data_IF_303361576177
#
_entry.id   IF_303361576177
#
_cell.length_a   1.000
_cell.length_b   1.000
_cell.length_c   1.000
_cell.angle_alpha   90.00
_cell.angle_beta   90.00
_cell.angle_gamma   90.00
#
_symmetry.space_group_name_H-M   'P 1'
#
loop_
_entity.id
_entity.type
_entity.pdbx_description
1 polymer ?
#
# COMPACT_ATOMS: atom_id res chain seq x y z
N UNK A 1 -9.38 -7.22 -6.65
CA UNK A 1 -9.51 -8.52 -5.99
C UNK A 1 -8.67 -8.35 -4.72
N UNK A 2 -7.63 -7.90 -4.22
CA UNK A 2 -7.10 -7.58 -2.91
C UNK A 2 -8.08 -6.63 -1.93
N UNK A 3 -9.00 -6.04 -2.48
CA UNK A 3 -10.55 -5.06 -1.51
C UNK A 3 -11.02 -6.52 -0.88
N UNK A 4 -11.80 -7.68 -1.82
CA UNK A 4 -12.28 -8.87 -1.40
C UNK A 4 -11.57 -9.61 -0.60
N UNK A 5 -10.32 -9.75 -0.61
CA UNK A 5 -9.56 -10.32 0.22
C UNK A 5 -9.60 -10.07 1.62
N UNK A 6 -9.67 -8.62 1.84
CA UNK A 6 -9.55 -7.53 3.05
C UNK A 6 -10.75 -7.76 3.84
N UNK A 7 -11.85 -7.69 2.91
CA UNK A 7 -13.67 -7.90 3.48
C UNK A 7 -14.07 -9.09 4.43
N UNK A 8 -13.17 -10.31 3.56
CA UNK A 8 -13.27 -11.60 3.87
C UNK A 8 -12.52 -11.39 5.25
N UNK A 9 -13.49 -11.62 6.23
CA UNK A 9 -13.49 -12.35 7.69
C UNK A 9 -13.05 -13.59 8.09
N UNK A 10 -13.86 -14.44 7.06
CA UNK A 10 -13.34 -16.02 7.26
C UNK A 10 -12.20 -16.60 7.24
N UNK A 11 -11.03 -15.50 6.30
CA UNK A 11 -9.62 -14.91 6.06
C UNK A 11 -8.56 -14.87 6.96
N UNK A 12 -7.75 -15.59 7.88
CA UNK A 12 -6.80 -15.20 8.52
C UNK A 12 -6.13 -14.07 7.67
N UNK A 13 -6.35 -13.21 7.20
CA UNK A 13 -5.15 -12.56 6.23
C UNK A 13 -3.67 -11.67 6.88
N UNK A 14 -3.96 -11.92 8.43
CA UNK A 14 -3.03 -11.19 9.25
C UNK A 14 -1.63 -11.99 9.35
N UNK A 15 -1.48 -13.39 8.16
CA UNK A 15 -0.48 -13.99 8.25
C UNK A 15 0.30 -13.59 7.23
N UNK A 16 -1.04 -13.15 5.92
CA UNK A 16 -0.12 -12.80 4.65
C UNK A 16 0.61 -11.27 4.74
N UNK A 17 -0.11 -10.73 5.33
CA UNK A 17 0.01 -9.17 5.69
C UNK A 17 1.39 -8.61 4.87
N UNK A 18 2.49 -8.73 5.76
CA UNK A 18 4.13 -8.49 5.48
C UNK A 18 4.01 -9.01 3.80
N UNK A 19 3.45 -9.52 2.87
CA UNK A 19 4.02 -10.06 1.55
C UNK A 19 2.51 -9.09 1.02
N UNK A 20 1.46 -9.16 1.34
CA UNK A 20 0.37 -8.06 0.74
C UNK A 20 0.81 -6.27 0.80
N UNK A 21 1.68 -6.07 2.20
CA UNK A 21 1.39 -4.72 2.09
C UNK A 21 2.54 -4.18 1.54
N UNK A 22 3.65 -4.90 1.22
CA UNK A 22 4.61 -4.43 -0.09
C UNK A 22 4.35 -4.03 -1.24
N UNK A 23 3.32 -4.86 -1.53
CA UNK A 23 2.94 -5.38 -2.86
C UNK A 23 2.04 -4.00 -3.28
N UNK A 24 1.14 -3.61 -2.39
CA UNK A 24 0.40 -2.07 -2.27
C UNK A 24 1.19 -1.15 -1.88
N UNK A 25 1.92 -1.12 -1.16
CA UNK A 25 3.25 0.10 -1.25
C UNK A 25 3.65 0.33 -2.38
N UNK A 26 4.38 -0.32 -3.28
CA UNK A 26 4.90 -0.56 -4.32
C UNK A 26 3.59 -0.08 -5.64
N UNK A 27 2.47 -0.01 -5.19
CA UNK A 27 1.81 0.54 -6.37
C UNK A 27 1.61 1.90 -5.95
N UNK A 28 2.02 2.77 -4.70
CA UNK A 28 1.66 3.67 -4.48
C UNK A 28 3.09 4.54 -4.86
N UNK A 29 4.47 3.94 -4.51
CA UNK A 29 5.65 4.40 -4.38
C UNK A 29 6.54 4.16 -5.41
N UNK A 30 6.05 2.97 -6.22
CA UNK A 30 6.88 2.94 -7.66
C UNK A 30 7.24 4.44 -8.52
N UNK A 31 7.66 4.01 -9.13
CA UNK A 31 8.60 4.87 -10.06
C UNK A 31 7.80 4.57 -11.62
N UNK A 32 7.78 3.60 -11.70
CA UNK A 32 7.55 3.32 -13.23
C UNK A 32 6.62 2.39 -12.96
N UNK A 33 4.63 2.59 -13.03
CA UNK A 33 3.75 2.05 -12.83
C UNK A 33 3.41 1.32 -14.32
N UNK A 34 3.76 1.56 -15.79
CA UNK A 34 3.51 1.57 -16.67
C UNK A 34 4.61 1.67 -17.91
N UNK A 35 4.23 1.00 -19.00
CA UNK A 35 4.94 1.80 -19.62
C UNK A 35 5.66 2.79 -20.42
N UNK A 36 4.39 3.90 -20.56
CA UNK A 36 3.63 4.73 -21.15
C UNK A 36 2.89 5.67 -20.44
N UNK A 37 3.88 6.26 -19.28
CA UNK A 37 3.23 7.61 -17.92
C UNK A 37 2.20 8.52 -18.47
N UNK A 38 2.69 9.21 -19.44
CA UNK A 38 1.58 9.65 -20.83
C UNK A 38 0.28 9.16 -20.50
N UNK A 39 0.08 8.43 -21.02
CA UNK A 39 -0.96 7.67 -21.81
C UNK A 39 -1.99 6.62 -20.79
N UNK A 40 -1.40 6.12 -19.83
CA UNK A 40 -2.07 5.41 -18.94
C UNK A 40 -2.75 5.81 -17.55
N UNK A 41 -3.62 5.51 -17.05
CA UNK A 41 -4.07 6.22 -16.16
C UNK A 41 -3.35 5.80 -14.74
N UNK A 42 -2.31 6.25 -14.18
CA UNK A 42 -1.49 5.53 -13.18
C UNK A 42 -1.93 6.03 -11.91
N UNK A 43 -2.37 7.53 -11.84
CA UNK A 43 -2.72 8.49 -11.02
C UNK A 43 -4.26 7.59 -9.93
N UNK A 44 -4.96 6.88 -10.99
CA UNK A 44 -6.13 6.14 -10.21
C UNK A 44 -6.11 5.00 -9.38
N UNK A 45 -5.08 4.57 -10.42
CA UNK A 45 -4.28 2.93 -9.78
C UNK A 45 -3.84 3.63 -8.37
N UNK A 46 -2.69 4.60 -8.44
CA UNK A 46 -2.23 5.01 -7.01
C UNK A 46 -3.22 5.64 -5.89
N UNK A 47 -4.16 6.16 -6.41
CA UNK A 47 -4.94 6.62 -5.53
C UNK A 47 -6.52 5.56 -4.52
N UNK A 48 -6.61 4.42 -5.67
CA UNK A 48 -6.99 3.36 -5.23
C UNK A 48 -6.21 2.57 -4.29
N UNK A 49 -4.57 2.52 -4.44
CA UNK A 49 -3.95 1.79 -3.71
C UNK A 49 -3.39 2.24 -2.74
N UNK A 50 -3.66 3.69 -2.19
CA UNK A 50 -3.51 4.27 -0.88
C UNK A 50 -4.97 4.26 -0.27
N UNK A 51 -6.17 4.65 -0.97
CA UNK A 51 -7.38 4.46 0.37
C UNK A 51 -7.31 2.94 0.62
N UNK A 52 -6.55 1.57 -0.18
CA UNK A 52 -6.52 0.25 0.62
C UNK A 52 -5.28 -0.05 1.50
N UNK A 53 -4.60 0.77 1.43
CA UNK A 53 -3.13 1.00 2.60
C UNK A 53 -3.99 1.14 3.39
N UNK A 54 -4.86 2.53 3.62
CA UNK A 54 -5.54 3.37 4.92
C UNK A 54 -6.71 2.46 5.52
N UNK A 55 -7.29 1.42 4.79
CA UNK A 55 -8.07 0.80 5.18
C UNK A 55 -8.02 -0.55 6.23
N UNK A 56 -6.17 -0.91 5.51
CA UNK A 56 -5.74 -2.16 6.18
C UNK A 56 -4.89 -1.70 7.46
N UNK A 57 -4.24 -0.12 7.35
CA UNK A 57 -3.68 0.06 8.76
C UNK A 57 -4.85 0.40 9.84
N UNK A 58 -6.16 0.87 9.37
CA UNK A 58 -7.56 0.88 10.56
C UNK A 58 -7.63 -0.91 10.66
N UNK A 59 -7.88 -1.36 9.94
CA UNK A 59 -8.18 -2.63 10.43
C UNK A 59 -7.15 -3.60 11.39
N UNK A 60 -6.10 -3.28 10.80
CA UNK A 60 -4.63 -4.30 11.74
C UNK A 60 -3.61 -3.71 12.44
N UNK A 61 -4.17 -2.30 12.82
CA UNK A 61 -3.16 -1.32 13.66
C UNK A 61 -3.58 -2.06 15.21
N UNK A 62 -4.56 -2.61 15.54
CA UNK A 62 -5.25 -3.18 17.04
C UNK A 62 -4.11 -4.21 16.95
N UNK A 63 -4.29 -5.15 16.30
CA UNK A 63 -3.51 -6.36 15.98
C UNK A 63 -1.90 -6.80 16.00
N UNK A 64 -1.54 -5.69 15.12
CA UNK A 64 0.10 -5.81 14.83
C UNK A 64 0.69 -4.75 15.42
N UNK A 65 1.25 -4.62 16.66
CA UNK A 65 2.06 -3.86 16.87
C UNK A 65 3.06 -2.93 16.09
N UNK A 66 3.11 -1.97 16.09
CA UNK A 66 4.31 -1.38 14.96
C UNK A 66 3.81 -1.31 13.66
N UNK A 67 2.98 -1.57 13.33
CA UNK A 67 3.13 -1.98 11.80
C UNK A 67 2.79 -0.22 11.64
N UNK A 68 1.68 -0.02 11.70
CA UNK A 68 1.17 2.11 11.52
C UNK A 68 3.01 2.79 11.13
N UNK A 69 3.96 2.42 12.42
CA UNK A 69 5.08 2.88 12.42
C UNK A 69 6.32 2.80 11.60
N UNK A 70 6.04 1.49 11.01
CA UNK A 70 6.48 0.76 9.68
C UNK A 70 6.27 1.38 8.76
N UNK A 71 4.90 1.65 8.46
CA UNK A 71 4.66 2.08 7.38
C UNK A 71 4.26 3.80 7.10
N UNK A 72 4.55 4.68 8.24
CA UNK A 72 4.70 6.07 8.44
C UNK A 72 6.48 6.17 8.04
N UNK A 73 7.05 5.45 8.58
CA UNK A 73 8.67 5.05 8.35
C UNK A 73 8.90 4.93 6.99
N UNK A 74 8.74 4.21 6.22
CA UNK A 74 8.52 3.95 5.00
C UNK A 74 7.99 4.66 3.80
N UNK A 75 6.87 5.84 4.44
CA UNK A 75 6.43 7.07 3.57
C UNK A 75 7.16 8.09 3.79
N UNK A 76 7.57 8.08 5.07
CA UNK A 76 8.90 9.52 5.38
C UNK A 76 9.98 9.59 4.48
N UNK A 77 10.55 7.75 4.71
CA UNK A 77 11.77 7.82 3.81
C UNK A 77 11.68 8.18 2.33
N UNK A 78 10.59 7.77 1.90
CA UNK A 78 10.24 7.98 0.37
C UNK A 78 9.86 9.59 -0.04
N UNK A 79 9.43 9.98 1.18
CA UNK A 79 9.26 11.59 0.96
C UNK A 79 10.51 12.24 1.09
N UNK A 80 11.31 11.91 2.37
CA UNK A 80 12.87 12.53 2.35
C UNK A 80 13.93 12.54 0.95
N UNK A 81 13.61 10.78 0.92
CA UNK A 81 14.68 10.68 -0.56
C UNK A 81 14.09 11.58 -1.92
N UNK A 82 14.94 12.85 -1.96
CA UNK A 82 14.82 13.82 -2.30
C UNK A 82 15.02 13.58 -3.84
N UNK A 83 15.03 12.58 -4.51
CA UNK A 83 14.70 11.68 -6.20
C UNK A 83 13.68 11.46 -6.45
N UNK A 84 12.43 12.33 -6.09
CA UNK A 84 11.46 12.01 -7.06
C UNK A 84 11.40 12.71 -8.46
N UNK A 85 11.24 12.06 -9.42
CA UNK A 85 11.35 12.12 -10.68
C UNK A 85 9.88 13.77 -10.65
#
# INVERSE_FOLDING_TARGET
>A
MTSALLENKSLYCEKYLHQLFPAIMSCILAKQLCARPDTDNHWALRDYAASRCAQMVKMFSANIHGLRNRIVRIFLRTFQSERLP
#
